data_IF_107215774132
#
_entry.id   IF_107215774132
#
_cell.length_a   1.000
_cell.length_b   1.000
_cell.length_c   1.000
_cell.angle_alpha   90.00
_cell.angle_beta   90.00
_cell.angle_gamma   90.00
#
_symmetry.space_group_name_H-M   'P 1'
#
loop_
_entity.id
_entity.type
_entity.pdbx_description
1 polymer ?
#
# COMPACT_ATOMS: atom_id res chain seq x y z
N UNK A 1 1.39 -25.40 28.36
CA UNK A 1 1.43 -26.32 29.68
C UNK A 1 -0.16 -26.96 29.09
N UNK A 2 -0.41 -28.13 29.72
CA UNK A 2 -2.12 -28.89 29.55
C UNK A 2 -2.69 -29.01 30.79
N UNK A 3 -4.31 -28.58 31.12
CA UNK A 3 -4.94 -28.53 32.32
C UNK A 3 -5.76 -29.57 31.79
N UNK A 4 -5.69 -30.62 32.60
CA UNK A 4 -6.78 -31.98 32.12
C UNK A 4 -7.65 -31.61 33.29
N UNK A 5 -9.40 -32.58 33.03
CA UNK A 5 -9.98 -32.20 34.00
C UNK A 5 -10.07 -33.40 34.77
N UNK A 6 -10.40 -33.40 35.99
CA UNK A 6 -10.72 -34.51 36.73
C UNK A 6 -11.91 -35.46 36.99
N UNK A 7 -13.18 -35.01 36.34
CA UNK A 7 -14.18 -35.81 35.92
C UNK A 7 -14.84 -36.50 34.38
N UNK A 8 -13.80 -35.77 33.53
CA UNK A 8 -14.37 -36.14 32.13
C UNK A 8 -12.57 -36.50 31.51
N UNK A 9 -12.74 -36.67 30.04
CA UNK A 9 -11.58 -36.69 29.56
C UNK A 9 -10.85 -35.96 28.69
N UNK A 10 -11.25 -34.11 29.21
CA UNK A 10 -11.57 -32.83 28.39
C UNK A 10 -9.62 -32.29 28.71
N UNK A 11 -9.17 -31.98 27.92
CA UNK A 11 -7.83 -31.76 28.15
C UNK A 11 -7.67 -30.48 27.30
N UNK A 12 -7.28 -29.39 27.91
CA UNK A 12 -7.15 -27.88 27.38
C UNK A 12 -5.51 -27.37 27.43
N UNK A 13 -5.14 -26.73 26.87
CA UNK A 13 -3.82 -26.11 26.43
C UNK A 13 -3.98 -24.71 27.15
N UNK A 14 -3.04 -25.07 27.92
CA UNK A 14 -3.07 -23.31 28.47
C UNK A 14 -1.29 -22.71 27.46
N UNK A 15 -1.60 -21.93 27.19
CA UNK A 15 -0.60 -20.99 26.52
C UNK A 15 -0.59 -19.73 27.92
N UNK A 16 0.62 -19.48 28.34
CA UNK A 16 0.63 -18.19 28.79
C UNK A 16 1.21 -16.72 27.95
N UNK A 17 0.73 -15.88 27.81
CA UNK A 17 1.06 -14.52 27.15
C UNK A 17 1.31 -13.48 28.49
N UNK A 18 2.83 -13.30 28.43
CA UNK A 18 3.03 -12.60 29.56
C UNK A 18 2.96 -11.27 28.73
N UNK A 19 1.88 -10.57 28.26
CA UNK A 19 1.49 -9.27 27.98
C UNK A 19 2.42 -7.83 28.77
N UNK A 20 3.13 -7.15 28.91
CA UNK A 20 3.58 -6.01 28.80
C UNK A 20 2.32 -5.11 28.53
N UNK A 21 1.14 -4.60 29.33
CA UNK A 21 0.21 -3.78 29.32
C UNK A 21 -0.19 -2.82 28.08
N UNK A 22 -0.16 -3.48 26.82
CA UNK A 22 -0.85 -2.12 25.93
C UNK A 22 -2.70 -2.33 25.93
N UNK A 23 -2.81 -1.12 26.05
CA UNK A 23 -4.46 -0.80 25.73
C UNK A 23 -5.38 -2.07 24.94
N UNK A 24 -6.17 -2.99 25.06
CA UNK A 24 -7.22 -3.60 24.17
C UNK A 24 -7.55 -2.65 23.59
N UNK A 25 -6.56 -2.42 21.94
CA UNK A 25 -7.49 -2.44 20.66
C UNK A 25 -8.07 -3.68 20.27
N UNK A 26 -9.65 -3.23 20.01
CA UNK A 26 -10.58 -3.94 19.67
C UNK A 26 -10.14 -4.84 18.73
N UNK A 27 -9.74 -6.32 18.78
CA UNK A 27 -9.06 -7.34 18.11
C UNK A 27 -11.19 -7.71 17.20
N UNK A 28 -11.15 -7.23 16.43
CA UNK A 28 -11.99 -8.04 15.25
C UNK A 28 -11.59 -9.40 15.27
N UNK A 29 -12.78 -10.49 15.48
CA UNK A 29 -12.51 -11.50 15.99
C UNK A 29 -12.06 -12.24 14.38
N UNK A 30 -10.35 -12.38 14.28
CA UNK A 30 -9.59 -12.61 13.18
C UNK A 30 -9.82 -14.00 12.48
N UNK A 31 -10.98 -13.60 11.09
CA UNK A 31 -10.96 -15.53 10.60
C UNK A 31 -10.27 -15.88 10.51
N UNK A 32 -10.34 -17.51 11.10
CA UNK A 32 -10.17 -18.25 11.02
C UNK A 32 -9.79 -19.61 10.06
N UNK A 33 -8.74 -19.56 9.18
CA UNK A 33 -9.26 -20.34 8.23
C UNK A 33 -8.82 -21.87 8.50
N UNK A 34 -9.06 -22.66 8.32
CA UNK A 34 -8.65 -24.37 8.67
C UNK A 34 -7.28 -24.49 7.77
N UNK A 35 -6.60 -24.94 8.74
CA UNK A 35 -4.79 -25.27 7.94
C UNK A 35 -5.41 -25.85 6.47
N UNK A 36 -5.87 -26.83 6.63
CA UNK A 36 -6.33 -28.44 5.26
C UNK A 36 -6.51 -27.41 4.19
N UNK A 37 -7.22 -25.66 4.16
CA UNK A 37 -7.70 -25.01 3.36
C UNK A 37 -5.67 -24.73 2.86
N UNK A 38 -5.52 -24.13 3.56
CA UNK A 38 -4.11 -23.03 3.64
C UNK A 38 -3.42 -24.43 2.96
N UNK A 39 -2.95 -25.44 3.48
CA UNK A 39 -2.39 -26.42 2.92
C UNK A 39 -2.61 -26.63 1.34
N UNK A 40 -4.00 -26.99 0.95
CA UNK A 40 -4.65 -26.89 -0.40
C UNK A 40 -4.16 -25.84 -1.26
N UNK A 41 -4.18 -24.44 -0.41
CA UNK A 41 -3.86 -23.10 -1.37
C UNK A 41 -2.25 -23.44 -1.89
N UNK A 42 -1.34 -23.76 -0.96
CA UNK A 42 -0.02 -23.88 -1.33
C UNK A 42 -0.05 -24.45 -2.19
N UNK A 43 -0.64 -25.81 -2.36
CA UNK A 43 -0.41 -26.75 -3.86
C UNK A 43 -1.10 -26.37 -5.02
N UNK A 44 -2.17 -25.41 -4.94
CA UNK A 44 -2.56 -24.90 -6.21
C UNK A 44 -1.65 -23.65 -6.75
N UNK A 45 -0.52 -23.06 -5.37
CA UNK A 45 0.19 -22.01 -5.75
C UNK A 45 1.73 -22.88 -6.49
N UNK A 46 1.92 -24.03 -6.10
CA UNK A 46 2.82 -25.19 -6.50
C UNK A 46 2.17 -25.80 -7.79
N UNK A 47 1.60 -25.54 -7.91
CA UNK A 47 0.61 -26.29 -9.48
C UNK A 47 1.19 -25.82 -10.68
N UNK A 48 0.96 -23.97 -10.14
CA UNK A 48 0.88 -22.97 -11.09
C UNK A 48 2.35 -22.66 -11.32
N UNK A 49 3.49 -22.61 -10.10
CA UNK A 49 5.13 -22.04 -10.15
C UNK A 49 6.09 -23.06 -10.40
N UNK A 50 6.04 -24.25 -9.81
CA UNK A 50 6.48 -25.47 -9.79
C UNK A 50 6.56 -26.85 -10.79
N UNK A 51 5.09 -27.32 -11.14
CA UNK A 51 4.50 -27.98 -12.06
C UNK A 51 3.67 -27.39 -13.58
N UNK A 52 3.59 -25.74 -13.31
CA UNK A 52 2.97 -25.16 -14.49
C UNK A 52 1.76 -26.14 -14.78
N UNK A 53 1.00 -27.28 -13.89
CA UNK A 53 -0.29 -27.69 -14.25
C UNK A 53 -1.39 -26.56 -14.17
N UNK A 54 -1.60 -25.72 -13.36
CA UNK A 54 -2.42 -25.02 -13.04
C UNK A 54 -2.30 -23.67 -14.24
N UNK A 55 -3.21 -23.31 -14.65
CA UNK A 55 -3.06 -22.29 -15.16
C UNK A 55 -2.90 -20.84 -14.77
N UNK A 56 -1.93 -19.90 -15.03
CA UNK A 56 -1.75 -18.63 -13.85
C UNK A 56 -3.05 -17.32 -13.72
N UNK A 57 -3.85 -18.29 -14.42
CA UNK A 57 -5.44 -16.98 -14.54
C UNK A 57 -6.22 -17.88 -13.87
N UNK A 58 -6.33 -18.93 -13.57
CA UNK A 58 -7.13 -19.72 -12.92
C UNK A 58 -6.80 -19.40 -11.73
N UNK A 59 -5.27 -19.61 -11.12
CA UNK A 59 -4.77 -19.23 -9.08
C UNK A 59 -5.98 -18.38 -8.69
N UNK A 60 -6.05 -17.40 -8.66
CA UNK A 60 -7.16 -16.48 -7.64
C UNK A 60 -8.15 -16.96 -7.30
N UNK A 61 -9.01 -16.90 -8.95
CA UNK A 61 -10.55 -17.60 -8.30
C UNK A 61 -10.40 -18.74 -7.41
N UNK A 62 -9.42 -19.35 -7.76
CA UNK A 62 -9.34 -21.12 -6.69
C UNK A 62 -8.82 -20.75 -5.76
N UNK A 63 -8.08 -19.71 -5.69
CA UNK A 63 -7.86 -19.42 -4.06
C UNK A 63 -9.22 -18.79 -3.51
N UNK A 64 -9.47 -17.89 -3.97
CA UNK A 64 -10.95 -17.43 -3.43
C UNK A 64 -12.14 -18.14 -3.36
N UNK A 65 -12.36 -19.45 -3.92
CA UNK A 65 -13.27 -20.01 -3.72
C UNK A 65 -12.94 -21.14 -2.82
N UNK A 66 -11.87 -21.56 -2.56
CA UNK A 66 -10.97 -22.62 -1.19
C UNK A 66 -10.55 -22.09 -0.02
N UNK A 67 -10.96 -20.74 0.17
CA UNK A 67 -11.00 -19.66 1.45
C UNK A 67 -12.14 -19.20 1.59
N UNK A 68 -12.91 -19.29 0.89
CA UNK A 68 -14.32 -18.38 1.18
C UNK A 68 -14.16 -17.17 1.18
N UNK A 69 -12.94 -16.56 0.67
CA UNK A 69 -13.05 -14.78 1.33
C UNK A 69 -12.76 -14.50 0.01
N UNK A 70 -13.08 -13.13 -0.54
CA UNK A 70 -12.06 -12.25 -1.70
C UNK A 70 -10.41 -11.81 -1.01
N UNK A 71 -10.22 -11.66 -2.19
CA UNK A 71 -8.49 -11.56 -1.78
C UNK A 71 -8.22 -10.37 -0.57
N UNK A 72 -9.22 -9.37 -0.48
CA UNK A 72 -8.51 -8.44 0.57
C UNK A 72 -8.93 -8.73 1.69
N UNK A 73 -9.76 -9.93 1.65
CA UNK A 73 -10.13 -9.84 3.44
C UNK A 73 -9.76 -11.37 3.87
N UNK A 74 -8.57 -11.89 2.95
CA UNK A 74 -7.35 -13.30 3.40
C UNK A 74 -6.79 -12.67 4.83
N UNK A 75 -6.76 -14.11 5.80
CA UNK A 75 -6.32 -13.43 6.95
C UNK A 75 -4.79 -13.33 7.05
N UNK A 76 -3.94 -12.52 8.04
CA UNK A 76 -2.22 -12.48 7.83
C UNK A 76 -1.59 -13.76 7.95
N UNK A 77 -2.25 -14.41 8.76
CA UNK A 77 -1.46 -15.90 8.74
C UNK A 77 -1.51 -16.39 7.46
N UNK A 78 -2.55 -16.52 6.60
CA UNK A 78 -2.60 -16.99 5.29
C UNK A 78 -1.79 -16.16 4.56
N UNK A 79 -1.69 -14.94 4.54
CA UNK A 79 -1.30 -14.22 3.17
C UNK A 79 0.43 -14.07 3.66
N UNK A 80 1.35 -14.01 4.68
CA UNK A 80 2.21 -14.46 5.16
C UNK A 80 2.79 -15.79 4.62
N UNK A 81 1.94 -16.85 5.73
CA UNK A 81 2.35 -18.52 4.44
C UNK A 81 2.75 -18.50 3.19
N UNK A 82 1.81 -17.40 2.43
CA UNK A 82 1.91 -17.61 1.07
C UNK A 82 2.69 -16.75 0.53
N UNK A 83 2.98 -15.64 1.38
CA UNK A 83 4.48 -14.43 0.57
C UNK A 83 5.34 -15.57 0.66
N UNK A 84 6.05 -16.64 2.02
CA UNK A 84 7.03 -17.23 2.01
C UNK A 84 7.33 -18.14 0.73
N UNK A 85 5.95 -18.93 0.53
CA UNK A 85 5.94 -20.17 -0.81
C UNK A 85 5.91 -18.90 -2.23
N UNK A 86 5.53 -18.12 -1.85
CA UNK A 86 5.84 -16.83 -3.21
C UNK A 86 7.15 -16.90 -3.65
N UNK A 87 7.66 -16.06 -2.59
CA UNK A 87 9.36 -16.31 -2.27
C UNK A 87 9.82 -17.08 -3.13
N UNK A 88 9.57 -18.31 -2.14
CA UNK A 88 10.79 -19.63 -2.19
C UNK A 88 10.21 -19.93 -3.94
N UNK A 89 9.37 -19.58 -4.45
CA UNK A 89 8.97 -20.43 -5.96
C UNK A 89 9.00 -19.02 -7.18
N UNK A 90 10.45 -18.02 -6.71
CA UNK A 90 10.10 -16.78 -7.50
C UNK A 90 11.07 -16.94 -8.98
N UNK A 91 11.40 -18.44 -9.12
CA UNK A 91 12.25 -18.64 -10.35
C UNK A 91 11.15 -18.70 -11.70
N UNK A 92 9.69 -19.91 -10.78
CA UNK A 92 8.68 -20.15 -11.84
C UNK A 92 7.67 -19.08 -12.35
N UNK A 93 8.08 -17.93 -12.04
CA UNK A 93 7.59 -16.44 -12.26
C UNK A 93 8.42 -16.49 -13.99
N UNK A 94 8.94 -16.84 -14.32
CA UNK A 94 10.00 -16.74 -15.29
C UNK A 94 9.42 -17.60 -16.87
N UNK A 95 8.68 -18.28 -16.69
CA UNK A 95 7.71 -19.29 -17.58
C UNK A 95 7.07 -18.72 -18.29
N UNK A 96 6.40 -17.74 -18.49
CA UNK A 96 5.78 -16.70 -19.14
C UNK A 96 5.76 -15.26 -18.91
N UNK A 97 4.77 -14.53 -19.51
CA UNK A 97 4.62 -13.21 -18.92
C UNK A 97 3.14 -13.26 -18.07
N UNK A 98 2.26 -14.29 -18.02
CA UNK A 98 1.72 -14.81 -17.66
C UNK A 98 1.64 -15.17 -15.93
N UNK A 99 2.43 -15.88 -16.17
CA UNK A 99 3.44 -16.42 -14.87
C UNK A 99 3.93 -15.36 -14.11
N UNK A 100 4.51 -14.14 -14.86
CA UNK A 100 5.45 -13.78 -14.34
C UNK A 100 4.30 -12.15 -13.17
N UNK A 101 3.08 -12.04 -14.25
CA UNK A 101 2.14 -10.86 -13.72
C UNK A 101 1.04 -11.21 -12.84
N UNK A 102 1.26 -12.98 -12.72
CA UNK A 102 0.26 -13.29 -11.65
C UNK A 102 1.47 -13.48 -10.06
N UNK A 103 2.71 -13.53 -10.36
CA UNK A 103 3.54 -14.22 -9.73
C UNK A 103 3.56 -12.68 -8.58
N UNK A 104 3.83 -11.52 -9.36
CA UNK A 104 4.43 -10.06 -9.02
C UNK A 104 2.60 -9.44 -8.37
N UNK A 105 1.16 -10.07 -8.82
CA UNK A 105 0.45 -9.76 -8.65
C UNK A 105 0.13 -10.72 -6.84
N UNK A 106 0.29 -11.39 -6.92
CA UNK A 106 -0.34 -12.09 -5.95
C UNK A 106 0.84 -12.72 -4.56
N UNK A 107 2.21 -12.73 -5.21
CA UNK A 107 3.26 -12.52 -4.30
C UNK A 107 2.87 -10.72 -3.53
N UNK A 108 2.98 -9.96 -4.20
CA UNK A 108 3.21 -8.29 -3.63
C UNK A 108 2.06 -7.79 -2.89
N UNK A 109 0.38 -8.89 -3.53
CA UNK A 109 -0.25 -8.71 -2.16
C UNK A 109 -0.47 -9.66 -1.34
N UNK A 110 0.45 -10.10 -0.97
CA UNK A 110 0.84 -11.08 0.16
C UNK A 110 2.14 -11.13 1.03
N UNK A 111 3.05 -9.83 0.64
CA UNK A 111 3.91 -9.18 0.99
C UNK A 111 3.51 -8.37 1.61
N UNK A 112 3.10 -7.14 1.12
CA UNK A 112 2.13 -6.03 2.04
C UNK A 112 1.83 -5.91 3.24
N UNK A 113 2.32 -4.78 4.08
CA UNK A 113 2.79 -3.68 3.35
C UNK A 113 4.61 -3.76 3.06
N UNK A 114 4.90 -4.64 4.27
CA UNK A 114 6.33 -5.74 3.42
C UNK A 114 7.08 -5.17 5.43
N UNK A 115 6.38 -4.90 6.21
CA UNK A 115 6.78 -4.68 7.08
C UNK A 115 6.11 -4.87 8.35
N UNK A 116 6.05 -5.08 9.82
CA UNK A 116 5.07 -5.42 11.04
C UNK A 116 4.81 -6.40 11.62
N UNK A 117 5.00 -7.58 10.91
CA UNK A 117 4.94 -8.38 11.21
C UNK A 117 6.32 -9.78 11.20
N UNK A 118 6.43 -10.91 12.46
CA UNK A 118 7.69 -11.12 12.44
C UNK A 118 8.51 -12.59 11.01
N UNK A 119 9.59 -11.47 10.64
CA UNK A 119 10.48 -12.05 9.59
C UNK A 119 10.13 -11.20 7.86
N UNK A 120 9.31 -9.98 8.40
CA UNK A 120 9.08 -9.71 6.76
C UNK A 120 10.33 -8.61 6.36
N UNK A 121 11.45 -8.38 7.26
CA UNK A 121 12.90 -8.22 7.14
C UNK A 121 13.45 -8.96 5.74
N UNK A 122 13.44 -10.14 6.26
CA UNK A 122 13.88 -11.42 5.58
C UNK A 122 12.87 -11.65 4.07
N UNK A 123 12.10 -11.62 4.24
CA UNK A 123 10.75 -11.39 2.94
C UNK A 123 10.99 -10.56 2.15
N UNK A 124 11.59 -9.12 2.62
CA UNK A 124 12.06 -7.93 2.19
C UNK A 124 13.11 -8.31 1.02
N UNK A 125 14.38 -8.81 2.03
CA UNK A 125 15.62 -8.82 1.30
C UNK A 125 15.56 -9.92 0.44
N UNK A 126 14.71 -11.58 0.36
CA UNK A 126 14.44 -12.10 -0.70
C UNK A 126 13.96 -11.87 -1.97
N UNK A 127 12.88 -10.60 -1.70
CA UNK A 127 12.15 -9.54 -2.68
C UNK A 127 12.97 -8.62 -3.45
N UNK A 128 13.66 -8.42 -2.78
CA UNK A 128 15.15 -7.31 -3.39
C UNK A 128 16.28 -8.33 -4.13
N UNK A 129 16.29 -9.29 -3.72
CA UNK A 129 17.15 -10.64 -5.21
C UNK A 129 16.22 -10.74 -6.47
N UNK A 130 15.09 -10.67 -6.06
CA UNK A 130 14.17 -10.64 -7.25
C UNK A 130 14.39 -9.28 -8.11
N UNK A 131 14.25 -8.36 -7.33
CA UNK A 131 14.46 -6.45 -7.99
C UNK A 131 15.79 -6.42 -8.80
N UNK A 132 16.95 -6.95 -7.86
CA UNK A 132 17.83 -7.36 -8.86
C UNK A 132 18.14 -8.37 -9.87
N UNK A 133 17.10 -9.21 -10.27
CA UNK A 133 17.09 -10.11 -11.41
C UNK A 133 16.46 -9.19 -12.30
N UNK A 134 15.78 -8.13 -12.01
CA UNK A 134 14.65 -7.51 -13.45
C UNK A 134 13.56 -8.26 -13.73
N UNK A 135 12.71 -7.90 -14.83
CA UNK A 135 11.99 -8.58 -15.40
C UNK A 135 12.10 -9.20 -16.36
N UNK A 136 11.51 -10.67 -16.37
CA UNK A 136 11.49 -11.75 -17.15
C UNK A 136 11.35 -11.21 -18.58
N UNK A 137 10.25 -11.05 -18.79
CA UNK A 137 9.01 -10.04 -19.63
C UNK A 137 8.74 -8.92 -19.79
N UNK A 138 9.96 -7.91 -19.48
CA UNK A 138 10.21 -6.84 -19.74
C UNK A 138 9.43 -5.85 -20.82
N UNK A 139 9.66 -6.79 -21.97
CA UNK A 139 8.59 -6.11 -23.11
C UNK A 139 7.13 -5.91 -23.19
N UNK A 140 6.90 -6.25 -22.11
CA UNK A 140 5.25 -6.78 -22.26
C UNK A 140 4.44 -5.76 -21.30
N UNK A 141 3.73 -5.29 -21.47
CA UNK A 141 2.94 -3.94 -20.73
C UNK A 141 2.78 -4.72 -19.42
N UNK A 142 1.66 -5.74 -19.26
CA UNK A 142 1.41 -6.54 -17.84
C UNK A 142 2.45 -6.51 -16.81
N UNK A 143 3.73 -7.09 -17.13
CA UNK A 143 4.91 -8.06 -16.39
C UNK A 143 5.29 -6.30 -15.40
N UNK A 144 5.20 -5.42 -16.35
CA UNK A 144 5.75 -3.71 -16.21
C UNK A 144 4.39 -3.38 -15.25
N UNK A 145 3.31 -3.26 -15.23
CA UNK A 145 2.34 -2.80 -14.36
C UNK A 145 2.48 -3.35 -13.37
N UNK A 146 2.37 -5.10 -13.00
CA UNK A 146 2.59 -5.64 -12.02
C UNK A 146 4.10 -5.56 -11.47
N UNK A 147 4.86 -4.97 -11.52
CA UNK A 147 5.80 -4.93 -11.21
C UNK A 147 6.01 -3.63 -10.36
N UNK A 148 5.55 -2.67 -10.93
CA UNK A 148 5.49 -1.37 -10.29
C UNK A 148 4.36 -1.91 -9.14
N UNK A 149 3.13 -1.98 -9.07
CA UNK A 149 2.22 -2.52 -8.22
C UNK A 149 3.10 -3.09 -7.02
N UNK A 150 3.74 -4.07 -7.64
CA UNK A 150 4.54 -5.23 -6.41
C UNK A 150 5.44 -4.51 -5.52
N UNK A 151 6.08 -3.10 -6.41
CA UNK A 151 7.21 -2.52 -5.42
C UNK A 151 6.14 -1.71 -4.56
N UNK A 152 5.57 -1.08 -5.44
CA UNK A 152 4.72 0.47 -4.57
C UNK A 152 3.89 -0.19 -2.69
N UNK A 153 3.05 -1.45 -3.07
CA UNK A 153 2.77 -2.52 -2.30
C UNK A 153 3.62 -2.62 -1.24
N UNK A 154 5.26 -3.01 -1.30
CA UNK A 154 6.06 -3.44 -0.61
C UNK A 154 7.17 -2.17 0.11
N UNK A 155 6.70 -1.13 -0.54
CA UNK A 155 7.76 0.09 0.09
C UNK A 155 7.84 0.22 1.34
N UNK A 156 7.10 0.41 2.17
CA UNK A 156 7.02 0.49 3.66
C UNK A 156 8.34 -0.35 4.29
N UNK A 157 8.39 -1.51 3.96
CA UNK A 157 9.78 -2.84 4.07
C UNK A 157 11.18 -2.23 3.71
N UNK A 158 11.07 -0.79 2.71
CA UNK A 158 12.13 -0.69 2.53
C UNK A 158 12.96 0.39 2.69
N UNK A 159 14.65 0.36 2.85
CA UNK A 159 15.44 1.99 3.66
C UNK A 159 15.52 2.68 2.48
N UNK A 160 16.24 3.93 2.67
CA UNK A 160 16.06 4.92 2.26
C UNK A 160 16.71 4.58 0.86
N UNK A 161 17.87 4.35 0.93
CA UNK A 161 18.47 3.83 -0.15
C UNK A 161 18.36 2.70 -1.19
N UNK A 162 17.18 1.57 -1.09
CA UNK A 162 16.24 0.72 -1.51
C UNK A 162 15.20 2.18 -2.34
N UNK A 163 14.75 2.55 -1.43
CA UNK A 163 13.27 3.28 -2.53
C UNK A 163 13.79 4.85 -3.44
N UNK A 164 15.28 5.17 -3.00
CA UNK A 164 15.76 6.26 -3.94
C UNK A 164 16.85 5.20 -5.40
N UNK A 165 16.84 4.15 -5.07
CA UNK A 165 16.63 3.32 -6.47
C UNK A 165 15.74 2.78 -6.98
N UNK A 166 14.36 2.77 -6.42
CA UNK A 166 13.24 2.28 -7.38
C UNK A 166 12.92 3.65 -7.92
N UNK A 167 13.15 4.84 -7.42
CA UNK A 167 12.91 5.90 -8.04
C UNK A 167 13.41 6.72 -9.18
N UNK A 168 15.24 5.99 -8.99
CA UNK A 168 16.11 6.60 -10.41
C UNK A 168 15.31 6.06 -11.52
N UNK A 169 14.98 4.54 -11.33
CA UNK A 169 14.27 3.71 -12.46
C UNK A 169 13.67 4.09 -13.36
N UNK A 170 12.43 5.35 -12.43
CA UNK A 170 11.09 5.49 -13.18
C UNK A 170 11.29 7.22 -13.29
N UNK A 171 12.10 7.72 -12.81
CA UNK A 171 12.30 9.44 -12.66
C UNK A 171 12.07 9.80 -13.87
N UNK A 172 12.88 9.38 -14.50
CA UNK A 172 13.18 10.32 -16.83
C UNK A 172 11.74 9.91 -17.16
N UNK A 173 10.66 8.84 -16.90
CA UNK A 173 9.36 8.47 -16.90
C UNK A 173 8.30 9.77 -17.03
N UNK A 174 8.14 9.46 -15.64
CA UNK A 174 7.41 10.57 -14.72
C UNK A 174 7.38 12.14 -14.91
N UNK A 175 9.25 12.31 -14.40
CA UNK A 175 9.70 13.29 -14.31
C UNK A 175 10.71 13.84 -15.70
N UNK A 176 10.41 13.72 -17.12
CA UNK A 176 11.60 14.07 -18.12
C UNK A 176 12.17 15.65 -17.98
N UNK A 177 13.41 15.75 -17.68
CA UNK A 177 14.58 16.88 -17.66
C UNK A 177 14.71 17.07 -18.85
N UNK A 178 14.34 18.56 -19.07
CA UNK A 178 14.75 19.05 -20.25
C UNK A 178 13.99 19.29 -21.14
N UNK A 179 14.44 19.55 -22.62
CA UNK A 179 13.93 19.37 -23.84
C UNK A 179 13.76 18.15 -24.56
N UNK A 180 13.44 16.60 -23.70
CA UNK A 180 13.37 15.94 -24.23
C UNK A 180 11.90 15.74 -24.24
N UNK A 181 11.47 15.04 -25.10
CA UNK A 181 10.35 14.72 -25.50
C UNK A 181 9.62 13.74 -24.29
N UNK A 182 8.49 13.63 -23.86
CA UNK A 182 8.25 12.49 -22.63
C UNK A 182 7.86 11.33 -23.41
N UNK A 183 8.50 9.92 -22.94
CA UNK A 183 8.37 8.88 -23.62
C UNK A 183 6.89 9.06 -23.90
N UNK A 184 6.68 8.01 -24.67
CA UNK A 184 5.56 7.27 -25.10
C UNK A 184 5.10 6.23 -24.36
N UNK A 185 4.33 6.10 -23.27
CA UNK A 185 4.27 5.07 -22.11
C UNK A 185 2.61 4.92 -22.17
N UNK A 186 2.75 3.43 -21.77
CA UNK A 186 1.15 3.44 -22.15
C UNK A 186 0.26 4.05 -20.73
N UNK A 187 -0.60 4.15 -20.81
CA UNK A 187 -1.75 4.94 -19.85
C UNK A 187 -1.85 4.53 -18.35
N UNK A 188 -2.18 2.61 -18.29
CA UNK A 188 -2.18 2.28 -17.57
C UNK A 188 -0.99 2.13 -16.56
N UNK A 189 0.38 2.11 -17.17
CA UNK A 189 1.49 1.74 -16.72
C UNK A 189 2.01 2.92 -16.42
N UNK A 190 1.65 3.99 -16.96
CA UNK A 190 2.45 5.61 -16.42
C UNK A 190 1.60 5.83 -15.11
N UNK A 191 0.00 5.36 -14.74
CA UNK A 191 -0.86 5.61 -13.68
C UNK A 191 -0.08 4.77 -12.62
N UNK A 192 0.51 3.48 -12.87
CA UNK A 192 1.41 2.82 -11.66
C UNK A 192 2.91 3.60 -11.08
N UNK A 193 3.76 3.99 -11.97
CA UNK A 193 4.81 4.37 -12.20
C UNK A 193 4.62 5.98 -10.80
N UNK A 194 3.30 6.57 -11.06
CA UNK A 194 3.07 7.75 -10.08
C UNK A 194 2.66 7.14 -9.07
N UNK A 195 2.02 6.37 -8.77
CA UNK A 195 1.92 5.42 -7.64
C UNK A 195 2.67 4.88 -7.27
N UNK A 196 3.56 4.27 -7.48
CA UNK A 196 4.85 3.70 -7.01
C UNK A 196 5.55 4.72 -6.40
N UNK A 197 5.78 5.99 -6.99
CA UNK A 197 6.51 7.08 -6.97
C UNK A 197 5.82 7.95 -5.74
N UNK A 198 4.71 8.27 -5.80
CA UNK A 198 4.15 8.27 -4.18
C UNK A 198 3.47 7.86 -3.18
N UNK A 199 4.30 6.32 -2.96
CA UNK A 199 4.06 5.60 -2.29
C UNK A 199 6.29 4.91 -1.42
N UNK A 200 6.91 5.58 -2.03
CA UNK A 200 8.32 6.32 -1.69
C UNK A 200 8.10 7.08 -0.39
N UNK A 201 8.12 6.88 0.64
CA UNK A 201 7.99 7.84 2.12
C UNK A 201 9.26 8.45 2.05
N UNK A 202 10.15 7.48 2.26
CA UNK A 202 11.96 7.91 2.27
C UNK A 202 12.26 8.46 1.47
N UNK A 203 11.58 8.96 0.58
CA UNK A 203 12.79 10.09 -0.71
C UNK A 203 12.74 11.38 -0.05
N UNK A 204 13.60 12.37 -0.25
CA UNK A 204 14.09 13.79 -0.12
C UNK A 204 12.78 14.58 -0.24
N UNK A 205 12.79 15.22 0.53
CA UNK A 205 11.83 16.59 0.69
C UNK A 205 11.58 17.33 -1.19
N UNK A 206 12.59 17.61 -1.13
CA UNK A 206 12.68 18.19 -2.52
C UNK A 206 12.05 17.94 -3.91
N UNK A 207 12.67 16.07 -3.79
CA UNK A 207 11.83 15.03 -4.56
C UNK A 207 10.35 15.14 -4.23
N UNK A 208 9.96 14.77 -3.47
CA UNK A 208 8.64 14.36 -3.19
C UNK A 208 8.27 15.70 -3.37
N UNK A 209 8.05 16.87 -3.18
CA UNK A 209 7.89 18.59 -4.12
C UNK A 209 7.61 18.41 -5.16
N UNK A 210 8.66 18.27 -5.92
CA UNK A 210 8.42 17.65 -7.48
C UNK A 210 7.37 17.31 -8.35
N UNK A 211 7.66 16.10 -7.21
CA UNK A 211 6.11 15.08 -7.43
C UNK A 211 4.97 15.83 -7.32
N UNK A 212 4.77 16.49 -6.06
CA UNK A 212 3.44 16.92 -5.55
C UNK A 212 3.45 17.96 -7.35
N UNK A 213 4.20 18.88 -7.26
CA UNK A 213 4.31 20.19 -7.87
C UNK A 213 3.11 19.67 -9.41
N UNK A 214 4.10 18.47 -9.93
CA UNK A 214 3.87 17.64 -11.43
C UNK A 214 2.71 16.99 -11.44
N UNK A 215 1.79 16.47 -10.32
CA UNK A 215 0.53 15.92 -9.71
C UNK A 215 -0.12 17.15 -10.46
N UNK A 216 -0.15 18.60 -9.57
CA UNK A 216 -0.46 19.42 -9.71
C UNK A 216 -1.05 20.20 -10.94
N UNK A 217 0.16 20.16 -11.78
CA UNK A 217 0.54 20.76 -12.95
C UNK A 217 -0.42 20.28 -13.69
N UNK A 218 -0.39 18.81 -13.93
CA UNK A 218 -1.46 18.03 -14.45
C UNK A 218 -2.60 18.02 -14.22
N UNK A 219 -3.14 17.95 -13.13
CA UNK A 219 -4.66 18.37 -12.74
C UNK A 219 -4.84 19.69 -13.32
N UNK A 220 -3.99 21.06 -13.32
CA UNK A 220 -4.34 22.01 -13.67
C UNK A 220 -4.67 22.32 -15.50
N UNK A 221 -3.65 21.55 -16.15
CA UNK A 221 -3.86 21.76 -17.19
C UNK A 221 -4.37 20.74 -17.75
N UNK A 222 -5.57 19.94 -17.60
CA UNK A 222 -6.27 18.76 -17.92
C UNK A 222 -5.40 18.21 -18.56
N UNK A 223 -4.57 17.72 -18.10
CA UNK A 223 -3.36 16.76 -18.80
C UNK A 223 -3.32 15.00 -18.35
N UNK A 224 -4.46 14.75 -17.29
CA UNK A 224 -4.65 13.72 -16.67
C UNK A 224 -5.79 13.19 -17.06
N UNK A 225 -5.06 11.97 -17.89
CA UNK A 225 -6.20 11.00 -18.64
C UNK A 225 -6.97 10.07 -17.10
N UNK A 226 -6.06 9.83 -16.06
CA UNK A 226 -6.81 9.77 -15.07
C UNK A 226 -6.38 10.92 -13.06
N UNK A 227 -7.61 11.90 -13.53
CA UNK A 227 -7.02 12.81 -12.30
C UNK A 227 -7.05 12.37 -10.98
N UNK A 228 -8.58 10.95 -10.56
CA UNK A 228 -8.31 10.81 -9.57
C UNK A 228 -6.86 9.81 -9.05
N UNK A 229 -6.59 9.43 -10.10
CA UNK A 229 -4.52 8.87 -9.26
C UNK A 229 -3.56 10.16 -9.21
N UNK A 230 -4.23 11.08 -9.50
CA UNK A 230 -2.93 12.32 -9.04
C UNK A 230 -3.81 12.46 -7.93
N UNK A 231 -4.80 13.27 -7.78
CA UNK A 231 -5.24 13.23 -6.48
C UNK A 231 -5.04 12.30 -5.56
N UNK A 232 -5.05 11.00 -5.90
CA UNK A 232 -4.62 9.93 -4.95
C UNK A 232 -3.58 9.93 -4.66
N UNK A 233 -2.28 10.26 -5.71
CA UNK A 233 -0.63 10.44 -5.58
C UNK A 233 -0.23 11.85 -4.49
N UNK A 234 -1.19 12.85 -4.61
CA UNK A 234 -0.99 14.35 -4.00
C UNK A 234 -0.97 13.87 -2.32
N UNK A 235 -2.34 13.14 -2.35
CA UNK A 235 -2.75 12.37 -0.35
C UNK A 235 -2.02 12.05 -0.62
N UNK A 236 -0.94 11.25 -0.66
CA UNK A 236 0.06 10.66 -0.25
C UNK A 236 1.56 10.95 -0.01
N UNK A 237 1.86 11.92 -1.35
CA UNK A 237 3.02 12.37 -1.21
C UNK A 237 2.76 13.82 -0.16
N UNK A 238 1.95 14.41 0.30
CA UNK A 238 1.89 15.78 0.74
C UNK A 238 0.94 15.40 2.38
N UNK A 239 0.83 14.03 2.52
CA UNK A 239 -0.24 13.40 3.62
C UNK A 239 0.35 14.54 4.44
N UNK A 240 0.23 14.73 5.95
CA UNK A 240 0.40 15.48 7.34
C UNK A 240 0.51 13.87 8.06
N UNK A 241 0.12 12.67 7.96
CA UNK A 241 0.59 11.59 9.02
C UNK A 241 0.94 10.78 7.51
N UNK A 242 2.54 10.61 7.74
CA UNK A 242 3.20 9.15 6.57
C UNK A 242 2.90 8.10 7.27
N UNK A 243 2.62 6.87 6.86
CA UNK A 243 2.27 5.61 6.56
C UNK A 243 3.24 4.67 7.56
N UNK A 244 4.45 5.08 6.96
CA UNK A 244 5.61 4.40 7.96
C UNK A 244 6.82 5.01 7.49
N UNK A 245 6.82 6.00 6.85
CA UNK A 245 8.16 7.07 7.06
C UNK A 245 8.17 8.07 8.16
N UNK A 246 9.48 8.76 8.89
CA UNK A 246 9.17 9.38 10.15
C UNK A 246 8.64 10.45 9.93
N UNK A 247 8.18 11.33 10.97
CA UNK A 247 8.02 12.25 10.76
C UNK A 247 8.59 13.70 10.41
N UNK A 248 9.72 13.48 10.84
CA UNK A 248 10.77 14.47 9.67
C UNK A 248 10.82 14.34 8.09
N UNK A 249 10.25 13.78 7.82
CA UNK A 249 9.99 13.58 6.15
C UNK A 249 8.53 14.13 5.66
N UNK A 250 7.69 14.59 6.99
CA UNK A 250 6.58 15.33 6.36
C UNK A 250 7.21 16.57 5.64
N UNK A 251 6.57 16.80 4.46
CA UNK A 251 6.74 18.24 3.93
C UNK A 251 6.41 19.20 4.65
N UNK A 252 6.94 20.53 4.39
CA UNK A 252 6.58 22.03 5.33
C UNK A 252 5.17 22.07 5.22
N UNK A 253 4.89 22.53 6.28
CA UNK A 253 3.17 23.49 5.96
C UNK A 253 2.91 23.99 5.18
N UNK A 254 3.74 25.03 4.58
CA UNK A 254 3.52 26.19 3.81
C UNK A 254 3.05 25.27 2.79
N UNK A 255 3.93 24.38 1.78
CA UNK A 255 3.79 23.49 0.60
C UNK A 255 2.34 22.75 0.51
N UNK A 256 2.19 22.42 2.05
CA UNK A 256 0.78 21.64 1.83
C UNK A 256 -0.33 22.85 1.74
N UNK A 257 -0.27 24.31 2.44
CA UNK A 257 -1.18 25.12 2.07
C UNK A 257 -1.42 25.56 0.85
N UNK A 258 0.10 25.70 -0.15
CA UNK A 258 0.13 26.11 -1.26
C UNK A 258 -0.76 25.18 -2.13
N UNK A 259 -0.62 23.69 -2.25
CA UNK A 259 -1.55 22.72 -2.87
C UNK A 259 -2.74 22.22 -2.60
N UNK A 260 -3.32 22.81 -0.99
CA UNK A 260 -4.99 22.82 -0.91
C UNK A 260 -4.96 23.89 -1.56
N UNK A 261 -4.76 25.18 -1.58
CA UNK A 261 -5.30 26.63 -2.01
C UNK A 261 -5.72 26.35 -3.74
N UNK A 262 -4.70 25.73 -4.51
CA UNK A 262 -4.80 25.47 -5.76
C UNK A 262 -5.61 24.46 -6.08
N UNK A 263 -6.08 23.16 -5.40
CA UNK A 263 -6.95 22.04 -5.11
C UNK A 263 -8.71 22.44 -5.06
N UNK A 264 -8.56 23.36 -4.06
CA UNK A 264 -10.27 24.18 -3.67
C UNK A 264 -10.59 24.34 -5.27
N UNK A 265 -10.02 25.00 -6.02
CA UNK A 265 -10.65 25.25 -7.45
C UNK A 265 -10.63 24.38 -8.32
N UNK A 266 -10.37 23.01 -8.00
CA UNK A 266 -10.57 22.23 -9.02
C UNK A 266 -11.77 21.22 -8.93
N UNK A 267 -12.84 20.83 -9.68
CA UNK A 267 -14.35 20.04 -9.50
C UNK A 267 -14.18 19.14 -9.06
N UNK A 268 -13.21 17.99 -9.53
CA UNK A 268 -13.06 16.58 -9.08
C UNK A 268 -14.16 16.16 -7.84
N UNK A 269 -14.54 15.22 -7.71
CA UNK A 269 -15.55 14.25 -6.42
C UNK A 269 -14.44 14.28 -5.18
N UNK A 270 -12.88 13.71 -5.75
CA UNK A 270 -11.46 13.22 -4.19
C UNK A 270 -11.13 14.40 -4.12
N UNK A 271 -11.17 15.32 -4.35
CA UNK A 271 -10.64 16.71 -3.40
C UNK A 271 -10.83 16.82 -2.37
N UNK A 272 -12.31 16.65 -1.83
CA UNK A 272 -12.17 16.45 -0.15
C UNK A 272 -11.14 16.24 0.66
N UNK A 273 -11.20 14.53 -0.14
CA UNK A 273 -9.98 13.49 0.75
C UNK A 273 -8.61 13.82 0.37
N UNK A 274 -8.39 14.58 -0.39
CA UNK A 274 -7.48 15.40 -0.69
C UNK A 274 -6.56 15.85 0.49
N UNK A 275 -7.89 17.02 0.41
CA UNK A 275 -7.71 18.33 1.36
C UNK A 275 -7.48 17.96 2.99
N UNK A 276 -8.01 16.53 3.18
CA UNK A 276 -8.00 16.27 4.71
C UNK A 276 -6.59 15.84 4.57
N UNK A 277 -6.09 14.70 3.64
CA UNK A 277 -4.24 13.85 3.86
C UNK A 277 -3.49 15.41 3.58
N UNK A 278 -3.53 16.89 3.14
CA UNK A 278 -2.78 17.52 3.12
C UNK A 278 -2.95 18.49 4.41
N UNK A 279 -4.11 18.41 4.95
CA UNK A 279 -4.37 19.35 5.99
C UNK A 279 -4.79 19.11 8.07
N UNK A 280 -4.61 17.62 7.52
CA UNK A 280 -4.64 16.72 8.60
C UNK A 280 -3.98 17.28 9.96
N UNK A 281 -5.06 17.26 11.05
CA UNK A 281 -3.68 17.71 12.14
C UNK A 281 -3.35 16.77 13.21
N UNK A 282 -1.83 16.95 12.77
CA UNK A 282 -1.02 15.98 13.60
C UNK A 282 -1.20 15.97 15.05
N UNK A 283 -1.00 17.20 16.32
CA UNK A 283 -0.64 17.66 16.77
C UNK A 283 0.94 18.31 17.04
N UNK A 284 1.44 18.40 16.49
CA UNK A 284 2.64 19.26 15.77
C UNK A 284 2.18 20.39 15.28
N UNK A 285 2.37 21.69 15.91
CA UNK A 285 2.30 22.95 15.15
C UNK A 285 3.30 23.05 14.48
N UNK A 286 4.62 22.44 14.24
CA UNK A 286 5.64 22.67 13.02
C UNK A 286 5.26 22.42 11.49
N UNK A 287 3.98 21.37 12.33
CA UNK A 287 4.00 20.54 10.52
C UNK A 287 1.97 20.66 10.58
N UNK A 288 1.50 21.06 10.81
CA UNK A 288 0.10 21.40 10.84
C UNK A 288 -0.33 22.75 10.00
N UNK A 289 -0.89 22.87 9.20
CA UNK A 289 -1.18 23.98 8.57
C UNK A 289 -2.26 24.90 9.60
N UNK A 290 -2.15 26.19 8.97
CA UNK A 290 -2.62 27.39 9.66
C UNK A 290 -4.15 27.14 10.19
N UNK A 291 -4.62 27.58 11.10
CA UNK A 291 -6.14 27.61 10.81
C UNK A 291 -6.71 28.19 10.10
N UNK A 292 -6.28 29.08 9.19
CA UNK A 292 -6.82 29.99 8.04
C UNK A 292 -7.20 28.78 7.16
N UNK A 293 -6.11 28.12 6.47
CA UNK A 293 -6.27 27.11 6.08
C UNK A 293 -7.32 26.05 6.05
N UNK A 294 -7.79 25.72 7.39
CA UNK A 294 -8.51 24.84 8.09
C UNK A 294 -9.88 25.21 7.53
N UNK A 295 -9.62 26.68 7.85
CA UNK A 295 -11.39 27.57 7.48
C UNK A 295 -11.40 27.17 5.90
N UNK A 296 -10.98 27.92 5.44
CA UNK A 296 -10.90 27.84 3.81
C UNK A 296 -11.51 26.79 3.01
N UNK A 297 -10.73 25.61 3.71
CA UNK A 297 -11.52 23.88 3.05
C UNK A 297 -12.25 23.81 3.94
N UNK A 298 -13.15 23.81 5.03
CA UNK A 298 -14.24 23.12 5.77
C UNK A 298 -15.28 23.11 5.01
N UNK A 299 -15.77 24.35 4.46
CA UNK A 299 -16.83 24.68 3.45
C UNK A 299 -17.19 23.54 2.28
N UNK A 300 -16.02 23.01 1.32
CA UNK A 300 -15.71 22.00 0.79
C UNK A 300 -16.01 20.25 0.87
N UNK A 301 -15.71 20.43 2.31
CA UNK A 301 -15.79 19.16 2.91
C UNK A 301 -17.16 18.94 3.32
N UNK A 302 -17.55 20.03 3.60
CA UNK A 302 -19.35 20.23 4.53
C UNK A 302 -20.10 19.26 3.44
N UNK A 303 -19.90 19.78 2.05
CA UNK A 303 -20.94 19.39 0.88
C UNK A 303 -20.30 17.75 0.35
N UNK A 304 -19.23 17.61 1.23
CA UNK A 304 -19.22 15.94 0.31
C UNK A 304 -20.27 14.86 1.03
N UNK A 305 -20.56 13.80 0.26
CA UNK A 305 -21.78 13.00 0.97
C UNK A 305 -21.11 12.22 2.30
N UNK A 306 -19.65 12.29 2.64
CA UNK A 306 -18.77 11.77 3.52
C UNK A 306 -18.55 12.78 4.79
N UNK A 307 -19.01 13.80 5.06
CA UNK A 307 -18.43 15.15 5.36
C UNK A 307 -18.11 14.82 6.66
N UNK A 308 -19.11 13.66 7.42
CA UNK A 308 -18.63 13.81 9.22
C UNK A 308 -17.49 12.44 9.22
N UNK A 309 -16.82 11.81 8.53
CA UNK A 309 -16.13 11.18 8.14
C UNK A 309 -14.30 11.90 8.20
N UNK A 310 -14.52 13.19 7.30
CA UNK A 310 -13.72 13.70 6.77
C UNK A 310 -13.44 15.20 7.75
N UNK A 311 -14.41 15.69 8.31
CA UNK A 311 -14.13 16.21 9.00
C UNK A 311 -13.67 16.23 10.67
N UNK A 312 -14.16 14.24 10.87
CA UNK A 312 -12.93 13.82 12.12
C UNK A 312 -11.93 13.68 11.67
N UNK A 313 -11.35 12.89 10.73
CA UNK A 313 -10.30 13.07 10.35
C UNK A 313 -9.38 14.03 9.74
N UNK A 314 -9.64 15.18 9.37
CA UNK A 314 -9.15 16.65 9.61
C UNK A 314 -8.89 17.30 10.94
N UNK A 315 -9.35 16.56 11.99
CA UNK A 315 -9.09 17.35 13.15
C UNK A 315 -8.18 16.12 14.23
N UNK A 316 -7.86 14.82 13.16
CA UNK A 316 -6.92 13.82 13.71
C UNK A 316 -7.60 12.61 14.85
N UNK A 317 -8.72 12.93 14.53
CA UNK A 317 -9.80 12.08 15.81
C UNK A 317 -9.96 10.63 14.72
N UNK A 318 -9.84 10.00 13.66
CA UNK A 318 -10.32 8.96 12.94
C UNK A 318 -9.23 8.19 13.48
N UNK A 319 -9.36 7.22 14.05
CA UNK A 319 -8.83 5.77 14.14
C UNK A 319 -8.72 5.09 12.86
N UNK A 320 -7.39 4.90 12.71
CA UNK A 320 -6.90 3.81 11.85
C UNK A 320 -7.51 2.85 11.60
N UNK A 321 -8.54 2.99 10.80
CA UNK A 321 -9.52 1.66 10.38
C UNK A 321 -8.51 0.80 9.18
N UNK A 322 -9.47 -0.18 8.99
CA UNK A 322 -8.98 -1.33 7.66
C UNK A 322 -9.73 -0.18 6.50
N UNK A 323 -10.41 1.07 6.34
CA UNK A 323 -10.67 1.56 5.05
C UNK A 323 -10.08 2.80 5.09
N UNK A 324 -9.21 3.06 6.42
CA UNK A 324 -8.49 4.22 6.40
C UNK A 324 -7.00 3.75 5.56
N UNK A 325 -6.83 2.32 5.41
CA UNK A 325 -5.59 1.27 5.31
C UNK A 325 -6.18 1.14 3.92
N UNK A 326 -6.89 1.08 3.60
CA UNK A 326 -7.65 0.90 1.71
C UNK A 326 -7.16 2.34 1.02
N UNK A 327 -7.93 3.31 1.67
CA UNK A 327 -7.47 4.42 0.96
C UNK A 327 -5.94 4.37 0.64
N UNK A 328 -4.96 4.09 1.72
CA UNK A 328 -3.71 4.61 1.64
C UNK A 328 -2.88 3.73 0.49
N UNK A 329 -3.42 2.56 0.63
CA UNK A 329 -2.79 1.18 -0.92
C UNK A 329 -3.43 1.90 -2.35
N UNK A 330 -4.91 2.75 -2.37
CA UNK A 330 -5.33 2.47 -3.29
C UNK A 330 -6.71 1.22 -3.56
N UNK A 331 -6.15 0.20 -3.14
CA UNK A 331 -6.52 -0.92 -2.51
C UNK A 331 -7.08 -1.65 -1.18
N UNK A 332 -7.83 -2.09 -1.33
CA UNK A 332 -8.68 -2.88 0.16
C UNK A 332 -7.24 -3.38 0.75
N UNK A 333 -6.78 -3.43 2.19
CA UNK A 333 -5.68 -4.23 2.60
C UNK A 333 -6.19 -5.86 3.75
N UNK A 334 -5.53 -6.63 3.73
CA UNK A 334 -6.24 -7.43 4.63
C UNK A 334 -6.77 -7.43 6.13
N UNK A 335 -7.28 -7.58 6.35
CA UNK A 335 -8.00 -7.19 8.00
C UNK A 335 -7.43 -7.61 9.12
N UNK A 336 -6.15 -8.47 8.97
CA UNK A 336 -5.48 -8.80 10.46
C UNK A 336 -3.79 -7.76 10.48
N UNK A 337 -4.26 -6.43 9.63
CA UNK A 337 -2.45 -5.94 10.14
C UNK A 337 -3.09 -4.57 11.18
N UNK A 338 -2.35 -4.61 12.62
CA UNK A 338 -2.50 -3.75 13.30
C UNK A 338 -1.47 -2.93 13.53
N UNK A 339 -0.83 -1.85 13.10
CA UNK A 339 0.05 -1.42 13.14
C UNK A 339 0.04 -0.53 14.54
N UNK A 340 0.89 -0.86 15.31
CA UNK A 340 0.93 0.06 16.85
C UNK A 340 2.01 1.20 16.32
N UNK A 341 1.30 2.04 16.78
CA UNK A 341 1.59 3.82 16.61
C UNK A 341 2.89 3.47 17.82
N UNK A 342 3.94 3.88 17.53
CA UNK A 342 5.41 4.23 18.21
C UNK A 342 5.29 5.62 17.60
N UNK A 343 4.56 6.04 18.95
CA UNK A 343 4.48 7.94 19.31
C UNK A 343 5.94 8.42 19.73
#
# INVERSE_FOLDING_TARGET
MWCDSKVSDNRWRLQFELRKSAAPTAQRAATVIADEAVAAGEALIRQTFESATLAPEELPAKLEQLLGLGRASWPLSVIRRYSDLFLQLGEGRKRSAAHESRWLNLGGLCLRPGFGFPGDELRIEQARRVYAGGLAFGNQVQPEIEWWIFWGRVAGGLNRNQQTDIYQRIANQILPKGNKKAPRINPSLLRELWRTAASLEHLPAGTRTELGESCLKRLRNNQSTHPETDLWCLSRIGARKLFYGPMNLVLPAATAVRWAEQLLKHPHAHVPETLVALCQRTGNATLDVPASTINLITPRLQQHKDAESLLARLEGKATDSAESLSRLFGEELPSGLVFTSHS
#
